data_IF_312637121563
#
_entry.id   IF_312637121563
#
_cell.length_a   1.000
_cell.length_b   1.000
_cell.length_c   1.000
_cell.angle_alpha   90.00
_cell.angle_beta   90.00
_cell.angle_gamma   90.00
#
_symmetry.space_group_name_H-M   'P 1'
#
loop_
_entity.id
_entity.type
_entity.pdbx_description
1 polymer ?
#
# COMPACT_ATOMS: atom_id res chain seq x y z
N UNK A 1 18.28 -17.56 0.72
CA UNK A 1 17.57 -16.86 0.11
C UNK A 1 17.09 -15.86 0.84
N UNK A 2 16.53 -16.04 1.98
CA UNK A 2 15.65 -15.20 3.21
C UNK A 2 16.91 -13.95 3.34
N UNK A 3 18.09 -14.03 3.50
CA UNK A 3 19.20 -12.85 3.78
C UNK A 3 19.35 -12.16 2.15
N UNK A 4 18.71 -12.36 1.13
CA UNK A 4 19.11 -11.89 0.16
C UNK A 4 17.78 -10.99 0.41
N UNK A 5 16.52 -11.34 0.08
CA UNK A 5 15.58 -10.42 0.44
C UNK A 5 15.59 -9.23 1.15
N UNK A 6 16.09 -9.41 2.69
CA UNK A 6 16.25 -8.76 3.47
C UNK A 6 16.97 -7.65 2.82
N UNK A 7 17.88 -7.87 2.48
CA UNK A 7 19.27 -6.82 2.12
C UNK A 7 18.45 -6.32 0.81
N UNK A 8 17.92 -6.38 -0.15
CA UNK A 8 17.20 -5.83 -1.18
C UNK A 8 16.90 -4.92 -0.69
N UNK A 9 15.63 -5.21 0.26
CA UNK A 9 14.68 -4.57 0.73
C UNK A 9 15.07 -3.07 1.12
N UNK A 10 16.37 -3.55 2.50
CA UNK A 10 17.15 -2.46 3.09
C UNK A 10 17.81 -1.53 2.12
N UNK A 11 18.55 -1.89 1.28
CA UNK A 11 19.02 -1.17 0.25
C UNK A 11 17.90 0.10 -0.72
N UNK A 12 16.73 -0.77 -1.16
CA UNK A 12 15.90 -0.12 -1.65
C UNK A 12 15.40 0.91 -1.10
N UNK A 13 15.62 0.95 0.27
CA UNK A 13 14.94 2.40 1.03
C UNK A 13 15.38 3.73 0.45
N UNK A 14 14.58 4.80 0.35
CA UNK A 14 14.90 5.99 -0.49
C UNK A 14 15.12 6.97 0.58
N UNK A 15 16.58 7.19 0.57
CA UNK A 15 17.20 8.38 1.73
C UNK A 15 17.69 7.46 2.53
N UNK A 16 17.71 6.23 2.32
CA UNK A 16 18.61 5.53 3.48
C UNK A 16 19.85 6.04 4.06
N UNK A 17 20.44 6.26 5.01
CA UNK A 17 21.77 6.73 5.27
C UNK A 17 22.00 8.50 4.72
N UNK A 18 21.30 9.00 3.98
CA UNK A 18 21.46 10.37 4.14
C UNK A 18 21.52 11.38 5.65
N UNK A 19 22.70 12.11 4.78
CA UNK A 19 23.30 13.38 5.63
C UNK A 19 22.19 13.98 6.56
N UNK A 20 22.38 14.35 7.88
CA UNK A 20 21.48 15.60 7.82
C UNK A 20 22.69 16.41 8.77
N UNK A 21 22.40 17.79 8.81
CA UNK A 21 23.66 18.51 9.76
C UNK A 21 23.04 18.93 11.19
N UNK A 22 24.00 18.49 12.14
CA UNK A 22 23.60 18.69 13.54
C UNK A 22 24.61 19.69 13.86
N UNK A 23 24.83 20.27 15.65
CA UNK A 23 25.56 20.66 15.59
C UNK A 23 26.92 20.31 16.45
N UNK A 24 27.10 18.95 15.53
CA UNK A 24 28.61 18.30 16.18
C UNK A 24 28.94 17.60 14.52
N UNK A 25 28.62 18.71 13.55
CA UNK A 25 28.80 18.16 11.78
C UNK A 25 27.78 17.22 11.34
N UNK A 26 28.12 16.59 10.24
CA UNK A 26 26.99 16.00 9.84
C UNK A 26 27.11 14.41 10.30
N UNK A 27 25.91 13.73 10.38
CA UNK A 27 25.52 12.29 10.95
C UNK A 27 24.30 11.78 10.10
N UNK A 28 24.90 10.61 9.96
CA UNK A 28 23.88 9.12 9.38
C UNK A 28 22.63 10.08 10.06
N UNK A 29 21.96 9.75 9.32
CA UNK A 29 20.00 9.82 9.10
C UNK A 29 19.94 8.04 9.43
N UNK A 30 19.57 7.77 11.10
CA UNK A 30 18.82 6.55 10.99
C UNK A 30 17.44 6.82 11.59
N UNK A 31 16.53 6.22 10.85
CA UNK A 31 15.18 6.04 10.49
C UNK A 31 14.92 4.82 11.93
N UNK A 32 13.84 5.39 12.56
CA UNK A 32 14.06 4.27 13.50
C UNK A 32 12.35 4.51 14.15
N UNK A 33 11.29 5.06 13.42
CA UNK A 33 10.22 5.13 13.60
C UNK A 33 9.15 4.42 12.20
N UNK A 34 9.75 3.46 11.83
CA UNK A 34 9.31 2.23 11.17
C UNK A 34 7.58 2.00 11.51
N UNK A 35 7.60 2.11 13.00
CA UNK A 35 6.30 2.10 13.70
C UNK A 35 5.18 2.80 13.17
N UNK A 36 5.28 3.93 13.20
CA UNK A 36 4.50 4.93 12.59
C UNK A 36 4.38 5.07 11.39
N UNK A 37 5.16 4.63 10.30
CA UNK A 37 5.21 4.95 9.03
C UNK A 37 6.65 4.31 8.21
N UNK A 38 6.01 3.21 7.68
CA UNK A 38 7.28 2.77 6.52
C UNK A 38 7.92 4.02 5.86
N UNK A 39 8.95 3.45 5.11
CA UNK A 39 9.93 4.70 4.40
C UNK A 39 9.68 3.84 3.06
N UNK A 40 9.75 4.71 1.84
CA UNK A 40 9.65 4.34 0.79
C UNK A 40 10.85 3.37 -0.11
N UNK A 41 10.24 2.70 -1.00
CA UNK A 41 10.98 1.59 -1.52
C UNK A 41 11.37 1.71 -3.22
N UNK A 42 12.44 1.98 -3.10
CA UNK A 42 12.77 1.80 -5.11
C UNK A 42 12.28 0.86 -5.70
N UNK A 43 11.69 0.02 -5.59
CA UNK A 43 11.00 -1.13 -6.54
C UNK A 43 9.72 -0.64 -6.61
N UNK A 44 9.47 -0.38 -5.43
CA UNK A 44 7.84 -0.07 -5.52
C UNK A 44 7.22 1.13 -5.87
N UNK A 45 7.98 2.13 -6.06
CA UNK A 45 8.12 3.76 -6.46
C UNK A 45 8.02 3.46 -7.83
N UNK A 46 9.12 2.65 -8.40
CA UNK A 46 9.85 2.39 -9.89
C UNK A 46 8.29 1.50 -10.48
N UNK A 47 7.88 0.66 -9.88
CA UNK A 47 6.74 -0.13 -10.49
C UNK A 47 5.56 0.73 -10.68
N UNK A 48 5.39 1.15 -9.44
CA UNK A 48 4.17 2.71 -9.54
C UNK A 48 4.58 3.56 -10.81
N UNK A 49 5.54 4.39 -10.89
CA UNK A 49 6.08 4.96 -12.47
C UNK A 49 6.07 4.33 -13.61
N UNK A 50 6.61 3.18 -13.45
CA UNK A 50 6.97 2.80 -14.85
C UNK A 50 5.85 1.14 -15.67
N UNK A 51 4.69 0.96 -14.81
CA UNK A 51 3.74 0.40 -14.99
C UNK A 51 2.67 0.95 -14.46
N UNK A 52 1.88 1.45 -13.40
CA UNK A 52 0.94 1.91 -12.93
C UNK A 52 0.53 2.95 -13.55
N UNK A 53 1.56 4.09 -13.66
CA UNK A 53 1.40 5.80 -13.98
C UNK A 53 1.08 5.56 -15.67
N UNK A 54 1.16 5.03 -16.44
CA UNK A 54 1.77 4.62 -18.17
C UNK A 54 0.03 4.62 -18.38
N UNK A 55 -0.39 3.86 -17.29
CA UNK A 55 -2.01 3.11 -18.11
C UNK A 55 -3.18 3.43 -17.14
N UNK A 56 -2.76 4.67 -16.13
CA UNK A 56 -3.41 5.27 -15.02
C UNK A 56 -4.99 6.10 -15.72
N UNK A 57 -6.04 5.61 -15.33
CA UNK A 57 -7.20 6.10 -15.72
C UNK A 57 -8.43 5.69 -14.86
N UNK A 58 -8.99 7.27 -14.30
CA UNK A 58 -10.24 6.92 -13.28
C UNK A 58 -10.97 5.55 -13.65
N UNK A 59 -11.30 4.89 -12.81
CA UNK A 59 -12.00 3.38 -13.20
C UNK A 59 -13.36 3.82 -13.63
N UNK A 60 -13.78 4.93 -13.35
CA UNK A 60 -15.71 5.15 -13.65
C UNK A 60 -16.03 5.23 -15.23
N UNK A 61 -14.65 5.09 -16.11
CA UNK A 61 -14.40 5.02 -17.44
C UNK A 61 -14.14 3.34 -18.12
N UNK A 62 -15.30 2.48 -18.28
CA UNK A 62 -14.45 1.00 -18.63
C UNK A 62 -13.94 1.04 -19.91
N UNK A 63 -14.62 1.62 -21.18
CA UNK A 63 -14.71 1.74 -22.64
C UNK A 63 -12.87 1.95 -22.93
N UNK A 64 -12.32 2.96 -22.22
CA UNK A 64 -11.20 3.02 -22.61
C UNK A 64 -9.75 1.94 -22.08
N UNK A 65 -9.08 1.63 -22.59
CA UNK A 65 -7.78 0.45 -22.46
C UNK A 65 -7.42 0.95 -21.19
N UNK A 66 -7.03 2.28 -20.68
CA UNK A 66 -6.43 2.73 -19.45
C UNK A 66 -7.31 2.49 -18.24
N UNK A 67 -8.63 2.67 -18.68
CA UNK A 67 -10.28 2.68 -17.51
C UNK A 67 -9.96 0.97 -17.38
N UNK A 68 -10.13 0.25 -18.50
CA UNK A 68 -9.99 -1.42 -17.97
C UNK A 68 -8.67 -1.92 -17.44
N UNK A 69 -7.41 -1.43 -17.54
CA UNK A 69 -6.50 -1.76 -16.81
C UNK A 69 -6.47 -1.64 -15.68
N UNK A 70 -6.44 0.09 -15.07
CA UNK A 70 -6.82 0.06 -13.90
C UNK A 70 -7.24 -0.41 -12.96
N UNK A 71 -8.70 -1.03 -13.61
CA UNK A 71 -9.87 -1.60 -12.88
C UNK A 71 -8.85 -2.73 -12.87
N UNK A 72 -8.53 -3.46 -13.36
CA UNK A 72 -7.52 -4.81 -13.56
C UNK A 72 -6.51 -4.67 -12.21
N UNK A 73 -6.00 -3.57 -12.06
CA UNK A 73 -5.00 -3.75 -10.79
C UNK A 73 -5.86 -3.41 -9.86
N UNK A 74 -6.69 -3.18 -9.54
CA UNK A 74 -7.21 -2.82 -8.45
C UNK A 74 -8.01 -4.50 -7.85
N UNK A 75 -8.69 -5.57 -8.82
CA UNK A 75 -8.75 -6.60 -8.63
C UNK A 75 -7.60 -7.55 -8.56
N UNK A 76 -6.53 -7.17 -9.05
CA UNK A 76 -5.71 -8.12 -9.11
C UNK A 76 -4.49 -7.95 -7.07
N UNK A 77 -4.60 -6.36 -7.14
CA UNK A 77 -4.28 -5.96 -5.38
C UNK A 77 -5.33 -6.66 -4.63
N UNK A 78 -6.32 -6.74 -4.74
CA UNK A 78 -7.52 -6.94 -4.02
C UNK A 78 -7.22 -8.71 -3.65
N UNK A 79 -6.79 -9.29 -4.79
CA UNK A 79 -6.65 -11.51 -4.60
C UNK A 79 -5.06 -11.22 -3.65
N UNK A 80 -3.74 -10.54 -4.16
CA UNK A 80 -2.87 -10.38 -3.88
C UNK A 80 -3.31 -10.40 -1.85
N UNK A 81 -3.45 -9.13 -1.66
CA UNK A 81 -4.09 -9.21 -0.63
C UNK A 81 -4.59 -10.19 0.33
N UNK A 82 -6.04 -10.49 -0.19
CA UNK A 82 -6.71 -11.56 0.56
C UNK A 82 -5.89 -13.01 0.45
N UNK A 83 -4.76 -13.23 -0.22
CA UNK A 83 -4.03 -14.32 -0.26
C UNK A 83 -2.97 -13.96 0.71
N UNK A 84 -2.48 -12.66 1.02
CA UNK A 84 -1.06 -12.44 2.47
C UNK A 84 -1.85 -12.26 3.72
N UNK A 85 -3.15 -12.63 3.29
CA UNK A 85 -3.61 -12.48 4.90
C UNK A 85 -4.34 -14.46 4.93
N UNK A 86 -3.78 -14.60 4.07
CA UNK A 86 -4.74 -16.40 4.36
C UNK A 86 -6.18 -16.45 4.26
N UNK A 87 -6.82 -15.24 3.55
CA UNK A 87 -8.52 -15.39 3.51
C UNK A 87 -8.88 -15.98 2.71
N UNK A 88 -10.14 -16.54 2.59
CA UNK A 88 -10.77 -17.04 1.94
C UNK A 88 -11.91 -17.16 1.15
N UNK A 89 -11.18 -17.15 -0.61
CA UNK A 89 -11.91 -16.75 -1.50
C UNK A 89 -13.54 -16.51 -2.04
N UNK A 90 -13.84 -18.00 -1.03
CA UNK A 90 -15.58 -18.19 -1.45
C UNK A 90 -16.17 -17.32 -0.17
N UNK A 91 -15.44 -16.72 0.89
CA UNK A 91 -16.44 -16.56 2.43
C UNK A 91 -15.73 -14.54 2.70
N UNK A 92 -14.55 -14.97 2.28
CA UNK A 92 -13.95 -13.69 2.78
C UNK A 92 -13.60 -12.49 1.66
N UNK A 93 -13.83 -11.04 1.86
CA UNK A 93 -13.88 -9.75 1.12
C UNK A 93 -13.32 -8.86 1.95
N UNK A 94 -12.13 -8.88 0.76
CA UNK A 94 -11.28 -7.07 0.88
C UNK A 94 -11.56 -6.32 0.58
N UNK A 95 -11.98 -5.52 1.58
CA UNK A 95 -12.62 -3.78 1.33
C UNK A 95 -11.11 -2.79 1.22
N UNK A 96 -11.27 -2.63 0.60
CA UNK A 96 -10.46 -1.00 0.52
C UNK A 96 -10.87 0.61 0.94
N UNK A 97 -10.49 1.21 2.32
CA UNK A 97 -10.77 1.89 3.30
C UNK A 97 -10.39 2.83 3.11
N UNK A 98 -9.36 3.44 2.49
CA UNK A 98 -8.53 4.37 2.38
C UNK A 98 -7.26 4.74 3.28
N UNK A 99 -7.56 5.82 4.17
CA UNK A 99 -6.20 6.30 4.91
C UNK A 99 -6.36 5.06 6.35
N UNK A 100 -5.68 3.67 5.91
CA UNK A 100 -5.72 3.17 7.22
C UNK A 100 -6.23 2.71 8.02
N UNK A 101 -5.74 1.86 9.20
CA UNK A 101 -7.25 1.32 10.33
C UNK A 101 -7.64 1.85 10.96
N UNK A 102 -7.64 3.44 10.85
CA UNK A 102 -8.89 4.48 11.91
C UNK A 102 -9.87 4.76 10.72
N UNK A 103 -9.62 4.62 9.10
CA UNK A 103 -10.89 4.27 8.68
C UNK A 103 -11.51 3.30 7.93
N UNK A 104 -10.91 2.48 8.37
CA UNK A 104 -11.22 0.61 8.44
C UNK A 104 -12.30 0.24 9.64
N UNK A 105 -11.21 0.78 10.84
CA UNK A 105 -12.69 0.94 12.02
C UNK A 105 -13.81 1.73 11.99
N UNK A 106 -13.76 2.54 11.63
CA UNK A 106 -15.00 3.52 11.61
C UNK A 106 -15.72 3.06 10.05
N UNK A 107 -15.19 2.73 9.14
CA UNK A 107 -16.17 1.83 7.65
C UNK A 107 -16.96 1.09 8.23
N UNK A 108 -16.26 0.01 9.49
CA UNK A 108 -16.61 -1.34 10.07
C UNK A 108 -17.85 -0.96 10.78
N UNK A 109 -17.83 0.07 12.15
CA UNK A 109 -18.67 0.42 12.66
C UNK A 109 -19.59 1.17 11.87
N UNK A 110 -19.69 1.75 10.80
CA UNK A 110 -21.10 2.28 10.03
C UNK A 110 -21.21 1.00 9.41
N UNK A 111 -21.06 -0.39 8.79
CA UNK A 111 -21.46 -1.50 8.22
C UNK A 111 -22.41 -2.51 9.74
N UNK A 112 -21.48 -2.35 10.85
CA UNK A 112 -22.28 -3.08 11.72
C UNK A 112 -23.78 -2.25 12.22
N UNK A 113 -23.84 -0.67 12.33
CA UNK A 113 -24.42 0.05 13.56
C UNK A 113 -25.70 0.26 12.28
N UNK A 114 -25.60 0.36 10.82
CA UNK A 114 -26.89 0.33 9.75
C UNK A 114 -27.22 -0.79 9.47
N UNK A 115 -26.98 -1.49 10.74
CA UNK A 115 -28.53 -2.77 10.48
C UNK A 115 -29.13 -2.98 11.90
N UNK A 116 -28.57 -1.81 12.71
CA UNK A 116 -29.59 -1.85 14.01
C UNK A 116 -30.47 -1.18 13.49
N UNK A 117 -30.51 -0.11 12.81
CA UNK A 117 -32.16 1.75 12.58
C UNK A 117 -32.76 0.63 11.77
N UNK A 118 -32.88 -0.91 11.24
CA UNK A 118 -33.81 -1.21 10.53
C UNK A 118 -34.53 -2.26 10.80
N UNK A 119 -34.93 -1.90 12.09
CA UNK A 119 -36.03 -2.08 13.15
C UNK A 119 -37.23 -1.33 12.56
#
# INVERSE_FOLDING_TARGET
>A
EEKSLVSHIEQSVIGAGMPIHTPFGPRKLTYADYTASGRSLTFIEDAIRNTVLPHYANTHTTVSHTGRQTSKYREEARHIILESVNGRKDKDVVVFTGSGCTAAIYKTAQLLMHRQDRK
#
